data_IF_905195597809
#
_entry.id   IF_905195597809
#
_cell.length_a   1.000
_cell.length_b   1.000
_cell.length_c   1.000
_cell.angle_alpha   90.00
_cell.angle_beta   90.00
_cell.angle_gamma   90.00
#
_symmetry.space_group_name_H-M   'P 1'
#
loop_
_entity.id
_entity.type
_entity.pdbx_description
1 polymer ?
#
# COMPACT_ATOMS: atom_id res chain seq x y z
N UNK A 1 -10.98 -39.11 80.22
CA UNK A 1 -9.17 -39.13 80.34
C UNK A 1 -8.72 -38.25 79.06
N UNK A 2 -8.33 -37.09 79.63
CA UNK A 2 -7.63 -36.06 78.58
C UNK A 2 -6.60 -36.77 77.37
N UNK A 3 -6.15 -36.69 76.30
CA UNK A 3 -5.31 -36.46 75.20
C UNK A 3 -4.98 -35.52 74.86
N UNK A 4 -4.36 -34.64 74.88
CA UNK A 4 -4.34 -33.04 74.49
C UNK A 4 -3.11 -33.35 73.15
N UNK A 5 -3.41 -33.31 71.79
CA UNK A 5 -2.98 -33.51 71.00
C UNK A 5 -2.62 -32.20 70.55
N UNK A 6 -1.25 -30.81 70.56
CA UNK A 6 -1.04 -29.57 70.07
C UNK A 6 -0.65 -30.27 68.89
N UNK A 7 -1.49 -29.37 67.54
CA UNK A 7 -1.03 -29.51 66.32
C UNK A 7 -0.44 -27.97 65.90
N UNK A 8 0.96 -27.59 65.78
CA UNK A 8 1.62 -27.31 65.40
C UNK A 8 1.15 -26.80 63.37
N UNK A 9 0.09 -25.89 63.59
CA UNK A 9 0.42 -24.80 62.25
C UNK A 9 0.98 -23.86 61.65
N UNK A 10 1.96 -25.06 60.80
CA UNK A 10 3.24 -24.00 59.60
C UNK A 10 2.34 -23.26 58.59
N UNK A 11 2.26 -22.21 58.96
CA UNK A 11 1.39 -21.49 57.16
C UNK A 11 2.88 -21.84 56.56
N UNK A 12 2.72 -22.43 55.19
CA UNK A 12 3.55 -22.10 53.85
C UNK A 12 3.02 -21.33 53.31
N UNK A 13 3.89 -19.70 52.73
CA UNK A 13 3.18 -19.05 52.04
C UNK A 13 3.77 -18.91 50.54
N UNK A 14 3.02 -20.17 49.66
CA UNK A 14 3.37 -20.73 48.50
C UNK A 14 3.85 -19.45 47.75
N UNK A 15 4.50 -18.93 47.62
CA UNK A 15 4.84 -17.90 46.55
C UNK A 15 4.46 -18.21 45.08
N UNK A 16 3.35 -17.46 44.81
CA UNK A 16 3.12 -17.75 43.09
C UNK A 16 4.22 -17.38 42.32
N UNK A 17 4.74 -17.99 41.93
CA UNK A 17 5.90 -17.77 40.79
C UNK A 17 4.92 -17.74 39.14
N UNK A 18 4.64 -16.55 39.31
CA UNK A 18 4.03 -15.70 38.60
C UNK A 18 5.13 -15.51 37.14
N UNK A 19 5.26 -16.78 36.70
CA UNK A 19 5.81 -16.35 35.16
C UNK A 19 5.23 -16.29 33.94
N UNK A 20 4.85 -15.14 33.88
CA UNK A 20 4.27 -14.75 32.70
C UNK A 20 5.11 -14.90 31.79
N UNK A 21 4.82 -16.29 31.42
CA UNK A 21 5.79 -16.69 29.72
C UNK A 21 4.74 -16.24 28.69
N UNK A 22 4.92 -14.86 28.34
CA UNK A 22 3.97 -14.56 27.13
C UNK A 22 4.59 -15.31 26.22
N UNK A 23 3.83 -16.19 25.80
CA UNK A 23 4.46 -16.72 24.27
C UNK A 23 4.21 -15.83 23.17
N UNK A 24 5.75 -15.21 22.93
CA UNK A 24 5.44 -14.15 21.74
C UNK A 24 4.56 -14.62 20.75
N UNK A 25 3.37 -14.80 19.81
CA UNK A 25 3.15 -15.43 18.97
C UNK A 25 3.99 -14.85 17.79
N UNK A 26 4.60 -15.79 17.15
CA UNK A 26 5.18 -15.64 16.09
C UNK A 26 4.47 -14.49 14.87
N UNK A 27 5.15 -13.39 14.98
CA UNK A 27 4.22 -12.35 14.00
C UNK A 27 4.56 -13.11 12.52
N UNK A 28 3.18 -13.26 12.55
CA UNK A 28 3.20 -13.75 10.07
C UNK A 28 3.86 -12.43 10.00
N UNK A 29 4.12 -12.43 8.34
CA UNK A 29 4.86 -11.33 7.52
C UNK A 29 3.69 -11.16 7.05
N UNK A 30 4.22 -9.88 6.89
CA UNK A 30 2.97 -8.97 6.20
C UNK A 30 2.67 -9.26 4.87
N UNK A 31 1.37 -9.00 4.16
CA UNK A 31 1.71 -9.39 2.35
C UNK A 31 1.97 -8.08 1.85
N UNK A 32 2.36 -8.05 0.55
CA UNK A 32 2.77 -6.87 -0.35
C UNK A 32 0.98 -6.22 0.01
N UNK A 33 0.10 -6.58 -0.18
CA UNK A 33 -1.53 -5.56 -0.51
C UNK A 33 -1.26 -5.13 0.67
N UNK A 34 -1.12 -5.89 2.02
CA UNK A 34 -1.72 -5.25 3.46
C UNK A 34 -0.84 -3.87 3.38
N UNK A 35 -2.11 -3.08 4.42
CA UNK A 35 -1.65 -1.73 4.66
C UNK A 35 -0.23 -1.19 5.19
N UNK A 36 0.79 -0.49 4.85
CA UNK A 36 2.04 0.22 5.44
C UNK A 36 2.30 1.32 5.07
N UNK A 37 3.13 1.44 6.50
CA UNK A 37 2.99 3.31 6.72
C UNK A 37 4.87 3.77 6.86
N UNK A 38 4.87 4.51 5.87
CA UNK A 38 5.92 5.10 6.32
C UNK A 38 5.34 6.77 7.12
N UNK A 39 6.67 6.64 8.51
CA UNK A 39 6.42 8.63 9.21
C UNK A 39 8.05 8.29 9.13
N UNK A 40 7.92 9.97 9.45
CA UNK A 40 8.78 10.97 9.29
C UNK A 40 8.57 11.29 10.62
N UNK A 41 8.19 11.14 11.55
CA UNK A 41 8.24 11.50 12.56
C UNK A 41 7.92 10.79 14.07
N UNK A 42 7.30 10.81 15.14
CA UNK A 42 6.62 10.30 16.27
C UNK A 42 5.66 11.02 15.78
N UNK A 43 4.36 10.55 14.98
CA UNK A 43 3.31 11.11 15.48
C UNK A 43 2.47 10.69 16.19
N UNK A 44 1.84 12.16 17.07
CA UNK A 44 0.76 11.55 17.85
C UNK A 44 -0.14 10.95 17.43
N UNK A 45 -0.62 9.87 18.15
CA UNK A 45 -1.78 9.01 17.82
C UNK A 45 -1.14 7.90 17.27
N UNK A 46 -0.45 6.60 17.80
CA UNK A 46 -0.02 5.80 17.40
C UNK A 46 -0.54 4.49 18.75
N UNK A 47 -2.03 4.38 18.95
CA UNK A 47 -2.20 4.04 19.56
C UNK A 47 -1.73 2.62 19.62
N UNK A 48 -1.68 1.42 21.20
CA UNK A 48 -1.37 -0.19 20.70
C UNK A 48 0.14 0.14 19.93
N UNK A 49 0.78 0.64 19.92
CA UNK A 49 2.25 0.02 18.68
C UNK A 49 3.25 -0.97 19.57
N UNK A 50 3.55 -1.89 18.73
CA UNK A 50 4.24 -2.93 19.63
C UNK A 50 5.37 -2.98 18.82
N UNK A 51 6.71 -2.13 19.44
CA UNK A 51 8.29 -2.18 18.43
C UNK A 51 8.66 -3.53 18.08
N UNK A 52 9.53 -3.94 17.40
CA UNK A 52 9.39 -5.02 16.73
C UNK A 52 10.77 -5.03 16.52
N UNK A 53 11.73 -4.41 16.11
CA UNK A 53 12.87 -4.06 15.92
C UNK A 53 13.20 -3.02 15.52
N UNK A 54 14.66 -2.45 15.40
CA UNK A 54 15.47 -1.26 14.66
C UNK A 54 16.48 -2.30 13.36
N UNK A 55 16.15 -1.41 12.25
CA UNK A 55 16.87 -1.47 11.12
C UNK A 55 17.48 -0.77 10.32
N UNK A 56 18.69 -0.61 10.15
CA UNK A 56 19.92 0.05 9.72
C UNK A 56 20.12 -0.65 7.74
N UNK A 57 19.73 0.41 7.48
CA UNK A 57 19.65 0.20 5.57
C UNK A 57 20.35 0.77 4.58
N UNK A 58 21.21 0.76 3.53
CA UNK A 58 21.82 1.99 3.04
C UNK A 58 21.79 1.12 1.47
N UNK A 59 21.60 2.73 0.06
CA UNK A 59 21.61 2.36 -0.40
C UNK A 59 22.00 3.36 -1.52
N UNK A 60 22.13 3.84 -3.02
CA UNK A 60 22.91 4.69 -3.76
C UNK A 60 21.54 5.75 -3.96
N UNK A 61 20.39 4.82 -3.78
CA UNK A 61 19.23 5.79 -4.16
C UNK A 61 17.82 5.87 -3.11
N UNK A 62 17.75 6.63 -2.59
CA UNK A 62 17.04 6.83 -1.32
C UNK A 62 15.42 5.89 -1.21
N UNK A 63 14.81 5.85 -3.01
CA UNK A 63 13.18 5.24 -2.87
C UNK A 63 13.91 3.73 -2.68
N UNK A 64 14.66 3.34 -3.33
CA UNK A 64 15.41 1.90 -3.39
C UNK A 64 15.38 1.66 -2.06
N UNK A 65 16.36 2.30 -1.23
CA UNK A 65 16.16 2.37 -0.06
C UNK A 65 14.84 2.34 1.01
N UNK A 66 14.16 3.05 0.97
CA UNK A 66 12.63 2.85 1.46
C UNK A 66 11.88 1.71 0.93
N UNK A 67 12.02 1.31 0.16
CA UNK A 67 11.24 -0.30 -0.30
C UNK A 67 11.94 -1.41 0.44
N UNK A 68 12.92 -1.30 0.24
CA UNK A 68 14.08 -2.39 0.36
C UNK A 68 13.85 -2.25 2.21
N UNK A 69 13.88 -1.34 2.69
CA UNK A 69 13.23 -0.98 4.12
C UNK A 69 11.82 -1.20 4.52
N UNK A 70 10.83 -1.41 3.69
CA UNK A 70 9.65 -1.56 3.61
C UNK A 70 9.34 -3.47 3.62
N UNK A 71 9.81 -3.35 2.67
CA UNK A 71 10.06 -5.06 2.05
C UNK A 71 11.06 -6.14 3.37
N UNK A 72 12.37 -5.85 4.17
CA UNK A 72 12.07 -5.92 5.27
C UNK A 72 11.53 -6.22 6.70
N UNK A 73 10.82 -4.80 6.89
CA UNK A 73 9.83 -4.47 7.61
C UNK A 73 8.54 -5.44 7.75
N UNK A 74 7.87 -5.58 6.81
CA UNK A 74 7.18 -6.70 6.11
C UNK A 74 7.20 -8.26 6.66
N UNK A 75 8.59 -8.59 5.69
CA UNK A 75 9.14 -9.50 6.66
C UNK A 75 9.40 -9.68 8.25
N UNK A 76 9.66 -8.99 8.54
CA UNK A 76 9.91 -8.84 10.13
C UNK A 76 7.95 -8.65 10.99
N UNK A 77 7.27 -9.21 10.10
CA UNK A 77 5.77 -8.67 10.71
C UNK A 77 5.64 -7.59 11.07
N UNK A 78 6.38 -6.54 10.34
CA UNK A 78 5.78 -4.46 11.11
C UNK A 78 4.89 -4.15 9.85
N UNK A 79 4.25 -3.24 10.26
CA UNK A 79 3.27 -2.47 9.20
C UNK A 79 3.50 -0.93 9.29
N UNK A 80 4.54 -1.01 9.92
CA UNK A 80 4.73 0.52 9.93
C UNK A 80 6.34 0.56 10.30
N UNK A 81 7.07 1.49 9.47
CA UNK A 81 8.17 2.14 9.75
C UNK A 81 8.53 3.87 10.03
N UNK A 82 8.92 3.96 11.26
CA UNK A 82 9.22 4.87 11.66
C UNK A 82 10.80 5.73 11.30
N UNK A 83 11.07 6.43 10.64
CA UNK A 83 12.40 6.73 10.14
C UNK A 83 12.79 7.57 10.62
N UNK A 84 13.85 7.16 11.65
CA UNK A 84 14.90 8.16 12.94
C UNK A 84 15.55 8.60 12.59
N UNK A 85 16.32 8.46 11.77
CA UNK A 85 17.82 9.36 11.00
C UNK A 85 17.53 8.57 9.71
N UNK A 86 17.89 9.60 9.27
CA UNK A 86 18.51 9.58 7.48
C UNK A 86 19.53 10.81 7.06
N UNK A 87 20.80 9.55 6.22
CA UNK A 87 22.05 10.55 6.11
C UNK A 87 21.96 10.48 4.72
N UNK A 88 21.80 11.74 3.88
CA UNK A 88 22.36 11.55 2.46
C UNK A 88 23.71 11.46 2.46
N UNK A 89 24.02 10.79 0.93
CA UNK A 89 25.50 10.73 0.79
C UNK A 89 26.26 11.99 1.00
N UNK A 90 27.48 11.85 1.10
CA UNK A 90 28.60 13.17 1.35
C UNK A 90 30.03 12.97 0.91
N UNK A 91 31.17 13.05 0.75
CA UNK A 91 32.32 13.28 0.71
C UNK A 91 32.75 11.89 0.83
N UNK A 92 32.31 11.67 2.00
CA UNK A 92 32.76 10.34 2.92
C UNK A 92 32.02 9.40 2.77
N UNK A 93 30.76 9.16 1.99
CA UNK A 93 29.79 7.95 2.23
C UNK A 93 28.82 8.22 1.09
N UNK A 94 28.90 7.26 -0.11
CA UNK A 94 28.35 7.56 -1.57
C UNK A 94 27.17 7.25 -1.24
N UNK A 95 26.50 6.91 -0.17
CA UNK A 95 25.27 6.16 0.09
C UNK A 95 24.02 6.74 1.10
N UNK A 96 23.24 6.82 0.51
CA UNK A 96 21.66 7.00 2.15
C UNK A 96 21.67 6.07 2.49
N UNK A 97 21.77 6.39 3.68
CA UNK A 97 21.61 5.58 4.86
C UNK A 97 20.50 6.04 6.09
N UNK A 98 20.08 4.85 6.08
CA UNK A 98 18.99 5.03 6.98
C UNK A 98 18.71 4.24 8.56
N UNK A 99 18.36 4.93 9.12
CA UNK A 99 17.99 3.86 11.11
C UNK A 99 16.35 4.36 11.00
N UNK A 100 15.55 2.89 11.05
CA UNK A 100 14.47 3.12 11.01
C UNK A 100 13.72 1.84 12.20
N UNK A 101 12.76 2.53 13.19
CA UNK A 101 12.34 1.57 13.42
C UNK A 101 11.62 0.75 13.55
N UNK A 102 10.56 -0.14 12.94
CA UNK A 102 9.96 -1.23 12.57
C UNK A 102 8.70 -1.56 13.53
N UNK A 103 7.27 -1.46 13.83
CA UNK A 103 6.42 -1.31 14.52
C UNK A 103 5.29 -2.19 13.86
N UNK A 104 4.70 -2.78 15.13
CA UNK A 104 3.50 -2.99 14.28
C UNK A 104 2.24 -2.26 14.87
N UNK A 105 1.24 -1.80 13.91
CA UNK A 105 0.32 -1.12 14.83
C UNK A 105 -1.35 -1.74 14.42
N UNK A 106 -2.36 -1.38 15.05
CA UNK A 106 -3.50 -2.22 15.26
C UNK A 106 -3.95 -1.46 14.03
N UNK A 107 -4.15 -0.09 13.83
CA UNK A 107 -4.94 0.51 12.40
C UNK A 107 -3.63 1.42 11.16
N UNK A 108 -2.76 0.84 10.39
CA UNK A 108 -2.10 1.02 9.58
C UNK A 108 -2.58 2.10 8.50
N UNK A 109 -3.70 1.99 8.23
CA UNK A 109 -4.90 2.25 7.03
C UNK A 109 -4.92 3.67 7.55
N UNK A 110 -5.06 4.02 8.63
CA UNK A 110 -5.35 5.83 8.75
C UNK A 110 -4.23 6.79 8.07
N UNK A 111 -3.12 6.18 8.61
CA UNK A 111 -2.20 7.15 7.88
C UNK A 111 -1.69 6.79 6.81
N UNK A 112 -2.13 6.00 6.11
CA UNK A 112 -2.07 5.83 4.31
C UNK A 112 -2.42 6.82 3.31
N UNK A 113 -1.43 7.33 2.58
CA UNK A 113 -1.84 8.45 1.84
C UNK A 113 -2.55 8.14 0.58
N UNK A 114 -2.41 6.76 -0.07
CA UNK A 114 -2.83 6.23 -0.96
C UNK A 114 -2.62 4.88 -1.33
N UNK A 115 -3.61 4.18 -1.98
CA UNK A 115 -3.07 2.22 -1.59
C UNK A 115 -3.23 2.47 -2.93
N UNK A 116 -2.35 1.44 -3.49
CA UNK A 116 -1.80 0.38 -4.34
C UNK A 116 -2.89 -0.60 -4.82
N UNK A 117 -3.25 -0.96 -5.89
CA UNK A 117 -4.08 -1.73 -6.75
C UNK A 117 -3.87 -3.11 -6.24
N UNK A 118 -4.83 -3.83 -5.58
CA UNK A 118 -4.89 -5.57 -5.53
C UNK A 118 -5.99 -6.05 -5.26
N UNK A 119 -6.33 -7.22 -5.91
CA UNK A 119 -7.66 -7.92 -5.88
C UNK A 119 -7.80 -8.25 -4.64
N UNK A 120 -6.81 -8.53 -4.04
CA UNK A 120 -7.20 -9.29 -2.40
C UNK A 120 -7.34 -7.76 -1.25
N UNK A 121 -7.31 -6.42 -1.77
CA UNK A 121 -7.46 -5.31 -1.08
C UNK A 121 -8.36 -4.39 -1.61
N UNK A 122 -10.24 -4.53 -1.25
CA UNK A 122 -11.04 -3.96 -1.52
C UNK A 122 -10.77 -2.74 -0.97
N UNK A 123 -11.50 -1.47 -1.36
CA UNK A 123 -11.82 0.09 -1.06
C UNK A 123 -12.65 -0.17 0.32
N UNK A 124 -12.56 0.28 1.53
CA UNK A 124 -13.55 0.60 2.57
C UNK A 124 -13.57 2.10 2.15
N UNK A 125 -15.52 2.49 3.02
CA UNK A 125 -15.49 3.76 3.29
C UNK A 125 -14.40 4.23 4.25
N UNK A 126 -13.69 4.21 4.89
CA UNK A 126 -12.39 4.56 5.87
C UNK A 126 -11.27 5.30 4.67
N UNK A 127 -11.48 4.70 3.90
CA UNK A 127 -10.03 5.05 2.88
C UNK A 127 -10.38 6.01 2.29
N UNK A 128 -11.40 6.92 2.07
CA UNK A 128 -12.15 8.11 1.46
C UNK A 128 -12.01 9.31 2.53
N UNK A 129 -10.75 9.76 2.76
CA UNK A 129 -10.46 10.85 4.00
C UNK A 129 -10.47 12.29 3.20
N UNK A 130 -10.83 12.28 1.85
CA UNK A 130 -10.74 13.41 1.32
C UNK A 130 -12.15 14.93 1.73
N UNK A 131 -11.80 15.87 1.40
CA UNK A 131 -12.50 16.82 1.78
C UNK A 131 -13.71 16.96 0.79
N UNK A 132 -15.19 17.14 0.75
CA UNK A 132 -15.69 16.76 0.37
C UNK A 132 -16.13 17.94 -1.16
N UNK A 133 -15.44 19.25 -0.61
CA UNK A 133 -15.33 20.37 -1.02
C UNK A 133 -16.53 20.40 -2.43
N UNK A 134 -17.36 21.25 -1.23
CA UNK A 134 -18.88 21.26 -2.15
C UNK A 134 -19.53 20.88 -3.47
N UNK A 135 -18.92 19.21 -3.62
CA UNK A 135 -19.33 18.50 -4.48
C UNK A 135 -20.55 17.56 -4.49
N UNK A 136 -21.58 17.99 -5.86
CA UNK A 136 -22.92 17.56 -5.51
C UNK A 136 -23.18 16.24 -5.60
N UNK A 137 -21.80 15.07 -5.85
CA UNK A 137 -22.09 13.55 -6.00
C UNK A 137 -22.20 13.51 -4.55
N UNK A 138 -22.54 12.16 -3.84
CA UNK A 138 -21.97 11.36 -3.10
C UNK A 138 -20.88 10.88 -2.15
N UNK A 139 -20.00 10.58 -3.13
CA UNK A 139 -18.41 10.38 -3.00
C UNK A 139 -17.76 10.07 -4.73
N UNK A 140 -16.33 11.07 -4.56
CA UNK A 140 -15.96 10.76 -5.44
C UNK A 140 -14.54 10.16 -5.74
N UNK A 141 -13.44 9.29 -6.11
CA UNK A 141 -12.65 8.57 -6.10
C UNK A 141 -11.65 8.95 -6.96
N UNK A 142 -10.38 9.73 -6.29
CA UNK A 142 -9.16 10.08 -7.26
C UNK A 142 -8.08 9.00 -7.42
N UNK A 143 -8.14 8.82 -8.28
CA UNK A 143 -7.66 7.24 -8.82
C UNK A 143 -6.14 7.58 -9.75
N UNK A 144 -5.25 7.36 -9.66
CA UNK A 144 -4.30 7.34 -10.45
C UNK A 144 -3.23 6.73 -11.52
N UNK A 145 -2.69 6.66 -12.52
CA UNK A 145 -1.63 5.62 -12.78
C UNK A 145 -0.41 6.36 -12.35
N UNK A 146 0.47 5.34 -11.94
CA UNK A 146 1.80 6.02 -11.11
C UNK A 146 3.09 5.27 -11.60
N UNK A 147 3.99 6.33 -12.26
CA UNK A 147 4.81 5.36 -13.11
C UNK A 147 6.11 6.50 -12.28
N UNK A 148 7.45 5.26 -11.38
CA UNK A 148 8.15 5.30 -10.73
C UNK A 148 8.96 4.75 -11.73
N UNK A 149 10.35 5.56 -12.09
CA UNK A 149 11.62 4.99 -12.40
C UNK A 149 12.80 5.30 -11.78
N UNK A 150 13.23 4.10 -11.23
CA UNK A 150 14.77 3.83 -10.63
C UNK A 150 16.10 3.68 -11.49
N UNK A 151 16.75 4.43 -11.71
CA UNK A 151 18.26 3.83 -11.99
C UNK A 151 18.90 3.39 -11.13
N UNK A 152 19.62 2.29 -11.15
CA UNK A 152 20.21 2.30 -10.26
C UNK A 152 22.19 1.76 -11.02
N UNK A 153 23.10 2.53 -10.72
CA UNK A 153 24.24 2.84 -11.10
C UNK A 153 25.08 1.34 -10.78
N UNK A 154 24.37 0.70 -9.17
CA UNK A 154 25.68 -0.47 -8.97
C UNK A 154 25.47 -1.40 -9.64
N UNK A 155 24.29 -1.80 -10.19
CA UNK A 155 23.45 -3.01 -11.53
C UNK A 155 23.59 -2.49 -12.69
N UNK A 156 23.43 -1.38 -13.24
CA UNK A 156 23.51 -0.98 -14.66
C UNK A 156 22.47 -1.48 -15.08
N UNK A 157 21.68 -1.56 -14.16
CA UNK A 157 19.86 -1.32 -14.89
C UNK A 157 18.84 -0.17 -14.17
N UNK A 158 17.87 -0.07 -14.97
CA UNK A 158 16.84 1.17 -14.65
C UNK A 158 15.65 0.23 -14.49
N UNK A 159 15.02 0.62 -13.16
CA UNK A 159 13.64 -0.24 -12.69
C UNK A 159 12.81 0.63 -12.84
N UNK A 160 11.51 0.34 -13.61
CA UNK A 160 10.29 0.98 -13.70
C UNK A 160 9.23 0.40 -12.95
N UNK A 161 8.72 0.76 -12.27
CA UNK A 161 7.28 0.62 -11.29
C UNK A 161 6.42 1.62 -11.95
N UNK A 162 5.06 1.01 -12.88
CA UNK A 162 3.54 1.15 -12.50
C UNK A 162 2.93 0.69 -12.23
N UNK A 163 1.82 1.45 -11.29
CA UNK A 163 0.11 1.11 -10.27
C UNK A 163 -0.45 1.99 -10.38
N UNK A 164 -2.01 1.70 -10.70
CA UNK A 164 -2.77 1.89 -10.22
C UNK A 164 -3.00 2.20 -8.75
N UNK A 165 -3.56 3.44 -8.39
CA UNK A 165 -3.31 3.77 -6.79
C UNK A 165 -4.68 4.87 -6.77
N UNK A 166 -4.99 4.36 -5.74
CA UNK A 166 -5.99 5.39 -5.04
C UNK A 166 -5.79 6.30 -4.09
N UNK A 167 -5.98 7.74 -4.40
CA UNK A 167 -5.81 8.79 -3.21
C UNK A 167 -6.28 9.14 -2.19
N UNK A 168 -5.72 8.44 -0.61
CA UNK A 168 -7.15 8.53 0.24
C UNK A 168 -7.71 10.03 0.54
N UNK A 169 -6.68 10.94 0.38
CA UNK A 169 -6.73 12.29 1.22
C UNK A 169 -7.17 13.45 0.13
N UNK A 170 -7.74 12.66 -1.38
CA UNK A 170 -7.96 13.15 -2.31
C UNK A 170 -9.43 12.82 -2.40
N UNK A 171 -9.67 11.32 -2.09
CA UNK A 171 -10.97 10.81 -2.37
C UNK A 171 -11.99 11.45 -0.87
N UNK A 172 -13.34 11.67 -1.30
CA UNK A 172 -14.49 11.42 -0.36
C UNK A 172 -15.88 10.49 -0.59
N UNK A 173 -16.42 10.35 0.87
CA UNK A 173 -17.64 9.74 0.53
C UNK A 173 -18.38 9.72 2.05
N UNK A 174 -19.59 9.80 1.34
CA UNK A 174 -20.99 10.27 2.10
C UNK A 174 -21.27 9.13 2.59
N UNK A 175 -21.45 8.90 4.10
CA UNK A 175 -22.14 7.63 4.18
C UNK A 175 -23.63 7.86 3.92
N UNK A 176 -24.36 7.35 3.27
CA UNK A 176 -25.60 7.16 3.18
C UNK A 176 -26.64 5.65 2.91
N UNK A 177 -27.77 5.46 3.06
CA UNK A 177 -29.00 4.93 2.03
C UNK A 177 -27.97 4.05 1.05
N UNK A 178 -27.76 2.71 0.92
CA UNK A 178 -27.10 2.35 -0.31
C UNK A 178 -25.45 2.71 -0.27
N UNK A 179 -25.16 3.04 0.29
CA UNK A 179 -23.56 2.88 0.51
C UNK A 179 -22.63 1.81 -0.02
N UNK A 180 -23.27 0.53 0.19
CA UNK A 180 -22.20 -0.34 -0.36
C UNK A 180 -22.44 -0.27 -2.07
N UNK A 181 -23.53 0.01 -2.64
CA UNK A 181 -23.69 -0.12 -3.92
C UNK A 181 -22.84 1.34 -4.65
N UNK A 182 -22.49 2.43 -3.65
CA UNK A 182 -21.51 3.65 -3.94
C UNK A 182 -20.29 2.73 -4.35
N UNK A 183 -19.99 2.38 -3.25
CA UNK A 183 -18.54 1.69 -2.22
C UNK A 183 -18.33 0.80 -3.73
N UNK A 184 -19.08 -0.23 -4.64
CA UNK A 184 -19.25 -0.80 -5.12
C UNK A 184 -18.56 0.23 -6.80
N UNK A 185 -19.41 1.21 -7.11
CA UNK A 185 -19.06 2.06 -7.92
C UNK A 185 -17.57 2.31 -8.11
N UNK A 186 -17.39 2.89 -6.74
CA UNK A 186 -15.70 3.35 -6.78
C UNK A 186 -15.09 2.67 -6.76
N UNK A 187 -15.36 1.53 -6.08
CA UNK A 187 -14.19 0.05 -6.22
C UNK A 187 -13.72 0.46 -7.89
N UNK A 188 -14.83 0.00 -9.00
CA UNK A 188 -14.98 -0.23 -10.20
C UNK A 188 -14.11 0.87 -10.92
N UNK A 189 -14.35 2.16 -10.42
CA UNK A 189 -13.95 3.03 -10.70
C UNK A 189 -11.90 2.68 -10.63
N UNK A 190 -11.84 2.11 -9.33
CA UNK A 190 -9.96 1.78 -9.22
C UNK A 190 -9.78 0.87 -10.07
N UNK A 191 -10.90 -0.21 -10.45
CA UNK A 191 -10.60 -1.42 -10.90
C UNK A 191 -10.08 -1.23 -12.47
N UNK A 192 -10.82 -0.20 -12.80
CA UNK A 192 -10.80 0.51 -14.53
C UNK A 192 -9.03 1.11 -14.52
N UNK A 193 -8.94 1.87 -13.61
CA UNK A 193 -7.88 2.28 -13.20
C UNK A 193 -6.82 1.43 -13.71
N UNK A 194 -6.67 0.30 -13.06
CA UNK A 194 -5.64 -0.91 -13.05
C UNK A 194 -5.80 -1.71 -14.23
N UNK A 195 -7.21 -1.82 -15.51
CA UNK A 195 -7.12 -2.48 -16.57
C UNK A 195 -5.76 -1.12 -17.54
N UNK A 196 -6.04 -0.21 -17.38
CA UNK A 196 -5.19 0.81 -18.37
C UNK A 196 -3.93 0.95 -17.53
N UNK A 197 -3.64 0.94 -16.44
CA UNK A 197 -2.32 0.64 -15.90
C UNK A 197 -1.62 -0.84 -16.73
N UNK A 198 -2.31 -1.81 -16.50
CA UNK A 198 -1.87 -2.59 -17.38
C UNK A 198 -1.72 -2.86 -18.57
N UNK A 199 -2.65 -1.93 -19.45
CA UNK A 199 -2.87 -1.96 -20.67
C UNK A 199 -1.09 -0.46 -21.37
N UNK A 200 -0.71 -0.09 -20.15
CA UNK A 200 0.42 0.82 -20.30
C UNK A 200 2.04 -0.19 -19.90
N UNK A 201 1.52 -1.20 -19.07
CA UNK A 201 2.43 -1.75 -18.67
C UNK A 201 2.91 -3.14 -20.19
N UNK A 202 1.64 -3.62 -20.64
CA UNK A 202 1.79 -4.29 -21.69
C UNK A 202 2.54 -3.49 -23.10
N UNK A 203 2.67 -2.40 -23.13
CA UNK A 203 2.89 -1.01 -24.23
C UNK A 203 5.23 -1.40 -23.73
N UNK A 204 4.72 -1.05 -22.35
CA UNK A 204 6.10 -1.27 -22.10
C UNK A 204 7.19 -2.55 -22.27
N UNK A 205 6.43 -3.38 -22.10
CA UNK A 205 6.84 -5.04 -21.80
C UNK A 205 6.89 -5.09 -23.44
N UNK A 206 6.09 -4.70 -24.50
CA UNK A 206 6.23 -5.06 -25.94
C UNK A 206 7.14 -4.05 -26.20
N UNK A 207 7.46 -2.93 -26.19
CA UNK A 207 8.05 -2.30 -27.13
C UNK A 207 9.43 -1.23 -26.38
N UNK A 208 9.35 -1.32 -25.06
CA UNK A 208 10.59 -0.69 -24.41
C UNK A 208 11.88 -1.63 -23.74
N UNK A 209 12.75 -1.20 -24.52
CA UNK A 209 14.30 -1.93 -24.30
C UNK A 209 15.23 -1.32 -23.24
N UNK A 210 15.02 0.00 -23.17
CA UNK A 210 15.31 0.94 -22.25
C UNK A 210 14.94 2.05 -21.39
N UNK A 211 15.97 3.06 -21.11
CA UNK A 211 14.95 4.00 -19.73
C UNK A 211 15.10 4.91 -20.71
N UNK A 212 15.79 5.51 -22.44
CA UNK A 212 15.34 6.17 -23.18
C UNK A 212 14.26 6.30 -23.70
N UNK A 213 13.99 5.03 -24.53
CA UNK A 213 12.69 4.52 -24.84
C UNK A 213 11.27 4.71 -24.61
N UNK A 214 11.69 4.40 -23.10
CA UNK A 214 10.58 4.05 -22.03
C UNK A 214 9.86 5.91 -21.71
N UNK A 215 11.02 6.74 -21.90
CA UNK A 215 10.51 8.64 -21.70
C UNK A 215 10.31 8.75 -23.08
N UNK A 216 10.78 8.43 -24.16
CA UNK A 216 9.61 8.37 -25.52
C UNK A 216 8.45 7.85 -25.88
N UNK A 217 8.37 6.22 -25.22
CA UNK A 217 6.76 5.69 -25.37
C UNK A 217 5.62 6.65 -24.24
N UNK A 218 6.31 6.92 -23.19
CA UNK A 218 5.45 7.87 -21.97
C UNK A 218 5.01 9.03 -22.88
N UNK A 219 5.84 9.60 -23.41
CA UNK A 219 5.67 10.86 -24.23
C UNK A 219 4.33 10.64 -25.34
N UNK A 220 4.98 10.00 -26.36
CA UNK A 220 3.88 9.70 -27.09
C UNK A 220 2.82 8.63 -27.43
N UNK A 221 2.81 7.52 -26.54
CA UNK A 221 1.86 6.48 -26.37
C UNK A 221 1.26 6.45 -24.94
N UNK A 222 1.73 7.28 -23.76
CA UNK A 222 0.96 7.34 -22.77
C UNK A 222 -0.13 8.79 -22.46
N UNK A 223 0.53 9.29 -23.82
CA UNK A 223 -0.23 10.82 -23.96
C UNK A 223 -1.75 10.53 -24.70
N UNK A 224 -1.91 9.02 -25.56
CA UNK A 224 -3.06 8.93 -25.86
C UNK A 224 -3.90 7.91 -24.77
N UNK A 225 -3.29 7.39 -24.15
CA UNK A 225 -4.19 6.20 -23.17
C UNK A 225 -4.80 6.88 -22.14
N UNK A 226 -4.06 7.86 -21.90
CA UNK A 226 -4.53 8.65 -20.46
C UNK A 226 -5.97 9.70 -20.73
N UNK A 227 -5.94 10.19 -22.08
CA UNK A 227 -6.92 10.20 -22.36
C UNK A 227 -8.19 9.40 -22.57
N UNK A 228 -7.81 8.07 -22.95
CA UNK A 228 -8.59 6.74 -23.03
C UNK A 228 -9.02 6.33 -21.83
N UNK A 229 -8.81 6.24 -21.16
CA UNK A 229 -8.73 6.08 -19.73
C UNK A 229 -10.04 7.19 -19.01
N UNK A 230 -9.87 8.73 -19.23
CA UNK A 230 -10.08 9.22 -18.43
C UNK A 230 -11.89 9.42 -19.38
N UNK A 231 -11.67 9.51 -20.63
CA UNK A 231 -12.93 8.95 -21.24
C UNK A 231 -13.82 7.83 -20.78
N UNK A 232 -13.21 6.85 -20.92
CA UNK A 232 -13.64 5.72 -20.28
C UNK A 232 -14.26 5.50 -19.10
N UNK A 233 -13.88 6.30 -18.10
CA UNK A 233 -13.99 6.73 -16.72
C UNK A 233 -15.57 7.07 -16.63
N UNK A 234 -15.27 8.24 -17.13
CA UNK A 234 -16.34 9.54 -17.70
C UNK A 234 -17.86 8.41 -18.36
N UNK A 235 -17.45 7.68 -19.14
CA UNK A 235 -18.50 6.97 -20.14
C UNK A 235 -19.70 6.21 -18.69
N UNK A 236 -18.62 5.42 -18.27
CA UNK A 236 -19.14 4.75 -17.28
C UNK A 236 -19.79 5.09 -16.05
N UNK A 237 -19.09 6.78 -15.82
CA UNK A 237 -19.86 7.11 -14.66
C UNK A 237 -21.20 7.56 -14.91
N UNK A 238 -21.14 8.31 -16.24
CA UNK A 238 -22.54 9.21 -16.49
C UNK A 238 -23.16 7.35 -16.92
N UNK A 239 -23.34 6.22 -17.72
CA UNK A 239 -24.21 5.59 -17.93
C UNK A 239 -24.69 4.62 -16.66
N UNK A 240 -24.01 4.91 -15.95
CA UNK A 240 -24.11 4.42 -14.61
C UNK A 240 -25.03 5.00 -13.77
N UNK A 241 -24.94 6.51 -13.90
CA UNK A 241 -26.16 7.22 -13.33
C UNK A 241 -27.69 7.71 -13.88
N UNK A 242 -27.34 6.89 -14.92
CA UNK A 242 -28.58 7.22 -15.81
C UNK A 242 -29.28 5.73 -15.35
N UNK A 243 -28.65 4.37 -15.45
CA UNK A 243 -28.81 2.80 -15.38
C UNK A 243 -28.77 2.77 -14.48
N UNK A 244 -28.70 2.29 -13.20
CA UNK A 244 -28.30 1.09 -12.68
C UNK A 244 -27.81 0.30 -13.04
N UNK A 245 -28.66 -0.50 -13.26
CA UNK A 245 -28.03 -1.83 -14.28
C UNK A 245 -26.85 -2.12 -15.02
N UNK A 246 -26.56 -1.00 -15.75
CA UNK A 246 -25.22 -0.69 -16.72
C UNK A 246 -23.85 -1.15 -15.88
N UNK A 247 -24.17 -1.10 -14.19
CA UNK A 247 -22.84 -1.31 -13.54
C UNK A 247 -22.56 -2.77 -13.63
N UNK A 248 -23.48 -3.76 -13.50
CA UNK A 248 -23.02 -5.01 -13.55
C UNK A 248 -22.40 -5.55 -14.88
N UNK A 249 -22.83 -4.93 -16.16
CA UNK A 249 -22.32 -5.12 -17.46
C UNK A 249 -20.95 -4.21 -17.35
N UNK A 250 -20.67 -3.32 -16.85
CA UNK A 250 -18.71 -2.83 -16.68
C UNK A 250 -18.41 -3.25 -15.60
N UNK A 251 -18.71 -4.09 -14.49
CA UNK A 251 -18.40 -4.74 -13.89
C UNK A 251 -17.79 -6.06 -14.62
N UNK A 252 -18.57 -6.69 -15.69
CA UNK A 252 -17.99 -7.88 -16.54
C UNK A 252 -16.95 -7.59 -17.59
N UNK A 253 -17.21 -6.48 -18.18
CA UNK A 253 -15.97 -5.88 -18.98
C UNK A 253 -14.74 -5.67 -17.96
N UNK A 254 -15.05 -4.88 -17.37
CA UNK A 254 -13.74 -4.52 -16.45
C UNK A 254 -13.01 -5.81 -15.95
N UNK A 255 -14.02 -6.97 -15.74
CA UNK A 255 -13.01 -8.12 -15.16
C UNK A 255 -12.45 -8.98 -16.36
N UNK A 256 -13.17 -8.72 -17.20
CA UNK A 256 -12.58 -9.79 -18.98
C UNK A 256 -11.45 -8.74 -19.10
N UNK A 257 -11.19 -7.50 -19.16
CA UNK A 257 -10.22 -6.94 -19.28
C UNK A 257 -9.47 -6.91 -18.26
N UNK A 258 -8.74 -7.04 -17.11
CA UNK A 258 -7.89 -7.29 -16.17
C UNK A 258 -7.71 -8.82 -16.70
N UNK A 259 -8.65 -9.87 -16.93
CA UNK A 259 -8.22 -11.18 -16.70
C UNK A 259 -7.38 -11.29 -18.56
N UNK A 260 -7.56 -10.70 -19.28
CA UNK A 260 -7.36 -10.56 -20.68
C UNK A 260 -5.99 -10.29 -20.52
N UNK A 261 -5.33 -9.01 -19.54
CA UNK A 261 -4.84 -8.54 -19.48
C UNK A 261 -3.37 -9.42 -18.13
N UNK A 262 -4.12 -10.55 -17.81
CA UNK A 262 -3.38 -11.26 -16.97
C UNK A 262 -1.59 -10.74 -16.65
N UNK A 263 -1.29 -11.41 -17.93
CA UNK A 263 0.01 -11.12 -18.01
C UNK A 263 1.06 -10.29 -17.97
N UNK A 264 0.43 -9.08 -17.52
CA UNK A 264 0.75 -8.14 -17.54
C UNK A 264 0.21 -7.39 -15.87
N UNK A 265 0.39 -8.43 -14.93
CA UNK A 265 -0.81 -8.13 -13.47
C UNK A 265 1.35 -7.50 -12.69
N UNK A 266 2.11 -7.97 -12.98
CA UNK A 266 3.56 -7.52 -12.41
C UNK A 266 3.75 -5.68 -12.62
N UNK A 267 3.81 -5.05 -11.53
CA UNK A 267 4.24 -3.84 -11.35
C UNK A 267 5.70 -3.16 -11.96
N UNK A 268 6.40 -4.16 -12.02
CA UNK A 268 7.98 -3.71 -11.63
C UNK A 268 8.67 -4.25 -12.89
N UNK A 269 8.99 -3.53 -13.34
CA UNK A 269 10.13 -4.04 -15.00
C UNK A 269 11.48 -3.79 -14.85
N UNK A 270 12.28 -4.45 -14.93
CA UNK A 270 13.83 -4.38 -15.28
C UNK A 270 13.92 -3.93 -16.87
N UNK A 271 14.61 -2.76 -17.07
CA UNK A 271 15.22 -2.30 -18.63
C UNK A 271 17.13 -2.35 -18.32
N UNK A 272 17.46 -2.27 -19.40
CA UNK A 272 18.40 -1.77 -19.34
C UNK A 272 18.76 -0.06 -18.94
N UNK A 273 19.93 0.24 -18.45
CA UNK A 273 20.67 1.52 -18.62
C UNK A 273 21.11 1.71 -20.12
N UNK A 274 21.19 2.73 -20.90
CA UNK A 274 21.88 3.05 -22.01
C UNK A 274 23.12 3.84 -21.82
#
# INVERSE_FOLDING_TARGET
MRNLILLFMTLFISSINLQAQSKEASLTAIQPYESFVFLEKDTVGMENRRLLTTINLKSTNYDVLLKKAEKEARRLGGNCLLITSHKAPNPWATRHRIKAKVFRIDNPESFEKEIPWHPSRPLKVCNFRGDRADNPLPSASTTAIDINIFSDPESGKTKAIIEARFKNEKSFFTPSAGSDDRLAIEQLVFDLTEVYARKLRKIIVEEVSSSDELIEIWQSKAGALLPEWYGKRNEFLEEVAENSDAQEQWREWVNGELDSLQAYNQTEFLLALR
#
